data_IF_868791808989
#
_entry.id   IF_868791808989
#
_cell.length_a   1.000
_cell.length_b   1.000
_cell.length_c   1.000
_cell.angle_alpha   90.00
_cell.angle_beta   90.00
_cell.angle_gamma   90.00
#
_symmetry.space_group_name_H-M   'P 1'
#
loop_
_entity.id
_entity.type
_entity.pdbx_description
1 polymer ?
#
# COMPACT_ATOMS: atom_id res chain seq x y z
N UNK A 1 20.78 -10.37 8.98
CA UNK A 1 19.35 -10.82 7.94
C UNK A 1 17.62 -10.68 9.07
N UNK A 2 18.02 -11.60 10.44
CA UNK A 2 16.91 -11.59 11.78
C UNK A 2 16.76 -10.48 12.54
N UNK A 3 17.70 -9.71 12.63
CA UNK A 3 17.08 -8.23 13.49
C UNK A 3 16.59 -7.44 12.14
N UNK A 4 16.58 -7.05 11.10
CA UNK A 4 15.78 -6.58 10.21
C UNK A 4 14.63 -7.01 9.90
N UNK A 5 14.18 -8.67 10.00
CA UNK A 5 13.07 -9.15 10.08
C UNK A 5 12.18 -8.67 10.99
N UNK A 6 12.71 -8.88 12.36
CA UNK A 6 12.34 -8.71 13.49
C UNK A 6 11.67 -7.20 13.39
N UNK A 7 12.58 -6.52 13.36
CA UNK A 7 11.97 -4.65 12.98
C UNK A 7 11.03 -4.58 12.26
N UNK A 8 11.35 -5.63 10.60
CA UNK A 8 9.80 -5.99 9.82
C UNK A 8 8.98 -5.92 10.28
N UNK A 9 9.09 -7.16 11.45
CA UNK A 9 7.79 -7.80 12.19
C UNK A 9 7.01 -6.59 13.44
N UNK A 10 7.65 -5.81 13.68
CA UNK A 10 7.49 -5.19 14.94
C UNK A 10 6.20 -3.77 13.72
N UNK A 11 6.87 -3.44 12.66
CA UNK A 11 6.02 -2.83 11.81
C UNK A 11 4.42 -3.12 11.19
N UNK A 12 4.73 -4.32 10.94
CA UNK A 12 3.52 -5.21 10.69
C UNK A 12 2.53 -4.92 11.87
N UNK A 13 3.36 -5.52 13.04
CA UNK A 13 2.51 -5.98 14.09
C UNK A 13 1.03 -4.59 14.31
N UNK A 14 1.94 -3.35 14.33
CA UNK A 14 1.11 -2.31 14.24
C UNK A 14 -0.58 -2.07 13.43
N UNK A 15 -0.31 -2.52 12.41
CA UNK A 15 -1.63 -2.82 11.45
C UNK A 15 -2.53 -3.67 11.87
N UNK A 16 -2.18 -4.76 13.27
CA UNK A 16 -3.48 -5.33 13.38
C UNK A 16 -4.31 -4.64 15.17
N UNK A 17 -4.31 -3.78 15.15
CA UNK A 17 -4.71 -2.52 16.39
C UNK A 17 -5.87 -2.39 16.59
N UNK A 18 -6.69 -3.33 15.97
CA UNK A 18 -8.12 -2.73 15.26
C UNK A 18 -8.53 -1.66 14.09
N UNK A 19 -9.43 -1.72 13.49
CA UNK A 19 -9.88 -0.83 12.32
C UNK A 19 -10.58 -0.10 12.53
N UNK A 20 -10.91 0.27 13.79
CA UNK A 20 -11.57 1.78 13.85
C UNK A 20 -11.32 2.29 15.70
N UNK A 21 -10.60 1.83 15.84
CA UNK A 21 -9.97 2.63 16.92
C UNK A 21 -8.88 3.79 16.76
N UNK A 22 -9.47 5.12 16.08
CA UNK A 22 -8.91 5.91 16.05
C UNK A 22 -7.42 6.56 16.76
N UNK A 23 -7.98 6.46 17.97
CA UNK A 23 -6.81 5.97 19.20
C UNK A 23 -6.12 5.13 19.36
N UNK A 24 -4.63 5.64 19.12
CA UNK A 24 -3.96 4.72 19.37
C UNK A 24 -3.80 4.00 20.78
N UNK A 25 -4.46 4.85 22.08
CA UNK A 25 -4.61 4.47 23.20
C UNK A 25 -6.18 4.12 23.96
N UNK A 26 -6.21 2.41 23.91
CA UNK A 26 -7.56 2.10 24.17
C UNK A 26 -7.80 2.39 25.94
N UNK A 27 -8.87 2.20 26.05
CA UNK A 27 -9.37 2.11 27.82
C UNK A 27 -8.62 0.64 28.61
N UNK A 28 -8.29 0.76 29.78
CA UNK A 28 -7.11 0.05 30.25
C UNK A 28 -8.50 -1.43 30.87
N UNK A 29 -9.81 -0.90 30.83
CA UNK A 29 -10.38 -1.17 31.39
C UNK A 29 -11.00 -3.14 30.81
N UNK A 30 -10.19 -3.28 29.68
CA UNK A 30 -10.34 -4.51 28.70
C UNK A 30 -9.03 -5.07 28.72
N UNK A 31 -8.80 -6.80 29.06
CA UNK A 31 -7.30 -6.92 28.77
C UNK A 31 -6.80 -7.21 27.51
N UNK A 32 -8.47 -7.22 26.31
CA UNK A 32 -7.71 -7.32 24.62
C UNK A 32 -7.07 -5.49 24.53
N UNK A 33 -7.98 -4.99 25.28
CA UNK A 33 -7.70 -2.98 25.04
C UNK A 33 -5.88 -3.18 25.27
N UNK A 34 -5.57 -3.59 26.19
CA UNK A 34 -4.21 -3.31 26.70
C UNK A 34 -2.97 -4.39 25.82
N UNK A 35 -3.76 -5.33 25.40
CA UNK A 35 -2.52 -6.24 24.18
C UNK A 35 -3.12 -5.04 23.13
N UNK A 36 -4.02 -4.82 22.39
CA UNK A 36 -4.09 -3.83 21.38
C UNK A 36 -3.69 -2.36 21.33
N UNK A 37 -3.41 -1.71 22.39
CA UNK A 37 -3.15 -1.02 22.95
C UNK A 37 -0.92 -1.01 22.69
N UNK A 38 -0.66 -2.44 23.50
CA UNK A 38 0.52 -2.73 23.46
C UNK A 38 0.88 -2.45 21.90
N UNK A 39 0.20 -3.92 21.03
CA UNK A 39 0.70 -3.59 19.51
C UNK A 39 0.39 -2.46 18.66
N UNK A 40 -0.17 -1.31 18.99
CA UNK A 40 -0.23 0.16 18.43
C UNK A 40 1.37 0.44 18.52
N UNK A 41 1.76 0.39 19.71
CA UNK A 41 3.08 1.08 19.88
C UNK A 41 4.15 0.34 18.79
N UNK A 42 3.91 -1.06 18.51
CA UNK A 42 5.43 -1.37 17.52
C UNK A 42 5.57 -1.08 16.67
N UNK A 43 4.78 -0.16 15.88
CA UNK A 43 5.57 0.65 14.29
C UNK A 43 6.47 1.47 15.36
N UNK A 44 5.94 2.13 16.13
CA UNK A 44 6.84 3.73 16.55
C UNK A 44 7.56 3.30 17.77
N UNK A 45 7.74 2.06 18.35
CA UNK A 45 9.50 1.34 18.63
C UNK A 45 10.54 0.79 17.72
N UNK A 46 9.94 0.43 16.50
CA UNK A 46 10.68 0.23 15.46
C UNK A 46 11.06 1.38 15.01
N UNK A 47 10.39 2.71 14.50
CA UNK A 47 10.98 4.04 14.38
C UNK A 47 12.14 4.20 15.35
N UNK A 48 12.03 4.32 16.38
CA UNK A 48 13.50 4.72 17.46
C UNK A 48 14.26 3.77 17.31
N UNK A 49 13.89 2.07 17.37
CA UNK A 49 14.96 1.33 17.27
C UNK A 49 16.08 1.68 16.09
N UNK A 50 15.42 1.78 15.09
CA UNK A 50 16.17 2.72 13.55
C UNK A 50 16.40 3.72 13.80
N UNK A 51 16.32 5.07 14.20
CA UNK A 51 16.65 6.20 14.26
C UNK A 51 17.86 5.53 15.96
N UNK A 52 17.71 5.39 17.14
CA UNK A 52 18.91 4.69 17.39
C UNK A 52 20.08 4.46 17.43
N UNK A 53 19.63 2.68 16.16
CA UNK A 53 21.12 2.42 15.06
C UNK A 53 21.24 3.63 14.57
N UNK A 54 20.46 4.21 13.75
CA UNK A 54 21.10 5.14 12.85
C UNK A 54 22.19 6.35 13.79
N UNK A 55 22.04 6.72 14.87
CA UNK A 55 22.81 7.48 16.05
C UNK A 55 24.07 6.67 16.47
N UNK A 56 23.78 5.53 16.91
CA UNK A 56 24.86 5.43 17.63
C UNK A 56 25.63 4.50 16.34
N UNK A 57 25.47 3.75 15.07
CA UNK A 57 26.49 4.14 13.88
C UNK A 57 27.12 5.20 13.03
N UNK A 58 26.88 6.51 13.36
CA UNK A 58 27.01 7.74 12.68
C UNK A 58 26.54 7.16 11.17
N UNK A 59 25.59 6.96 11.22
CA UNK A 59 24.68 6.53 10.13
C UNK A 59 24.45 7.71 9.36
N UNK A 60 24.67 7.94 7.67
CA UNK A 60 24.39 9.56 7.12
C UNK A 60 23.42 9.15 6.33
N UNK A 61 22.16 9.93 6.51
CA UNK A 61 21.01 9.65 5.71
C UNK A 61 21.23 10.11 3.86
N UNK A 62 20.99 8.81 3.15
CA UNK A 62 21.41 8.87 1.44
C UNK A 62 20.29 8.95 1.18
N UNK A 63 19.06 9.51 1.66
CA UNK A 63 17.92 9.16 0.67
C UNK A 63 17.72 9.75 -0.72
N UNK A 64 18.58 11.26 -0.78
CA UNK A 64 18.07 12.00 -1.40
C UNK A 64 17.27 12.63 -1.88
N UNK A 65 17.10 12.52 -3.49
CA UNK A 65 15.59 12.72 -4.02
C UNK A 65 14.95 11.78 -4.89
N UNK A 66 15.27 10.38 -4.56
CA UNK A 66 14.98 9.34 -4.63
C UNK A 66 13.60 9.60 -3.93
N UNK A 67 12.43 8.11 -4.48
CA UNK A 67 10.80 8.32 -3.86
C UNK A 67 10.86 7.76 -2.09
N UNK A 68 12.16 6.50 -1.75
CA UNK A 68 11.86 7.04 -0.40
C UNK A 68 12.41 8.08 0.31
N UNK A 69 13.46 8.66 -0.20
CA UNK A 69 13.78 10.24 0.91
C UNK A 69 12.69 11.32 0.75
N UNK A 70 11.69 11.06 -0.09
CA UNK A 70 10.74 12.12 -0.52
C UNK A 70 9.80 11.91 0.01
N UNK A 71 9.01 10.67 0.21
CA UNK A 71 8.35 10.29 1.51
C UNK A 71 8.96 10.96 2.71
N UNK A 72 10.24 10.40 3.28
CA UNK A 72 11.29 10.76 4.58
C UNK A 72 11.07 12.39 5.04
N UNK A 73 10.82 12.99 3.55
CA UNK A 73 11.00 14.30 3.64
C UNK A 73 9.82 14.87 4.03
N UNK A 74 8.44 14.30 3.45
CA UNK A 74 7.46 14.35 3.79
C UNK A 74 6.60 13.76 5.37
N UNK A 75 7.09 12.64 5.42
CA UNK A 75 6.78 12.23 6.66
C UNK A 75 7.44 13.38 8.00
N UNK A 76 8.70 13.59 7.58
CA UNK A 76 9.11 14.79 8.73
C UNK A 76 8.31 15.98 8.89
N UNK A 77 8.47 16.36 7.48
CA UNK A 77 7.72 17.50 7.92
C UNK A 77 5.75 17.61 7.87
N UNK A 78 5.50 16.41 8.25
CA UNK A 78 4.26 16.20 9.04
C UNK A 78 4.23 15.94 9.91
N UNK A 79 5.52 15.23 10.44
CA UNK A 79 5.44 15.32 11.82
C UNK A 79 5.63 16.51 13.14
N UNK A 80 6.47 17.65 12.04
CA UNK A 80 6.71 18.81 12.53
C UNK A 80 5.43 19.46 12.42
N UNK A 81 4.59 19.26 11.35
CA UNK A 81 3.24 19.89 11.75
C UNK A 81 2.17 19.65 12.62
N UNK A 82 2.62 17.98 13.06
CA UNK A 82 1.56 17.01 14.07
C UNK A 82 2.40 17.88 15.62
N UNK A 83 3.30 18.35 15.57
CA UNK A 83 3.58 18.99 16.57
C UNK A 83 3.23 20.36 17.24
N UNK A 84 3.34 21.18 16.13
CA UNK A 84 2.75 23.07 15.92
C UNK A 84 1.54 23.17 15.34
N UNK A 85 0.64 21.97 14.83
CA UNK A 85 -0.63 22.72 14.85
C UNK A 85 -1.89 21.66 14.70
N UNK A 86 -1.25 19.90 15.17
CA UNK A 86 -2.34 19.56 15.14
C UNK A 86 -3.48 19.55 16.24
N UNK A 87 -5.14 19.60 15.82
CA UNK A 87 -6.06 19.85 17.30
C UNK A 87 -5.57 18.42 18.33
N UNK A 88 -5.21 17.40 17.97
CA UNK A 88 -4.89 16.38 18.52
C UNK A 88 -3.30 15.58 18.37
N UNK A 89 -2.00 16.81 18.83
CA UNK A 89 -0.87 16.22 18.91
C UNK A 89 -0.41 14.82 19.36
N UNK A 90 -0.72 14.02 20.14
CA UNK A 90 -0.24 13.44 20.69
C UNK A 90 -0.63 12.24 19.87
N UNK A 91 -2.03 12.21 18.85
CA UNK A 91 -2.73 11.17 17.95
C UNK A 91 -2.11 11.57 16.68
N UNK A 92 -1.53 12.17 16.18
CA UNK A 92 -0.92 13.28 15.33
C UNK A 92 1.11 12.53 15.48
N UNK A 93 1.09 12.92 16.34
CA UNK A 93 2.87 12.29 16.77
C UNK A 93 2.66 10.70 16.36
N UNK A 94 2.05 9.61 17.13
CA UNK A 94 2.07 8.69 16.42
C UNK A 94 2.23 8.32 15.30
N UNK A 95 0.74 8.92 14.72
CA UNK A 95 0.41 8.36 13.35
C UNK A 95 2.08 8.87 12.15
N UNK A 96 2.38 10.31 12.52
CA UNK A 96 3.31 10.61 11.99
C UNK A 96 4.71 9.64 12.03
N UNK A 97 5.43 9.00 13.31
CA UNK A 97 6.40 8.30 13.94
C UNK A 97 5.90 6.75 13.28
N UNK A 98 4.32 6.61 13.36
CA UNK A 98 4.21 5.14 12.87
C UNK A 98 4.39 5.18 11.10
N UNK A 99 4.27 6.31 10.20
CA UNK A 99 4.57 6.36 8.83
C UNK A 99 5.89 6.54 8.69
N UNK A 100 6.56 7.08 9.90
CA UNK A 100 8.42 6.85 9.29
C UNK A 100 8.70 6.01 9.69
N UNK A 101 8.49 4.54 10.58
CA UNK A 101 8.83 3.10 10.69
C UNK A 101 9.48 2.62 9.76
N UNK A 102 8.57 2.20 8.68
CA UNK A 102 8.68 1.61 7.44
C UNK A 102 9.99 1.99 6.30
N UNK A 103 10.05 3.14 6.51
CA UNK A 103 10.96 4.47 5.98
C UNK A 103 12.21 3.85 6.24
N UNK A 104 12.29 4.12 7.87
CA UNK A 104 13.62 4.02 8.50
C UNK A 104 13.86 2.62 8.74
N UNK A 105 13.16 1.85 8.62
CA UNK A 105 13.52 0.36 8.77
C UNK A 105 14.03 0.15 7.48
N UNK A 106 12.97 0.53 6.37
CA UNK A 106 14.03 0.37 4.76
C UNK A 106 15.50 0.83 4.71
N UNK A 107 15.72 2.38 5.24
CA UNK A 107 17.02 2.64 5.12
C UNK A 107 18.21 1.97 5.99
N UNK A 108 17.72 1.07 7.35
CA UNK A 108 18.31 0.47 7.80
C UNK A 108 18.76 -0.59 7.22
N UNK A 109 18.03 -1.40 6.36
CA UNK A 109 18.68 -2.41 5.10
C UNK A 109 19.13 -1.77 3.80
N UNK A 110 18.93 -0.36 3.14
CA UNK A 110 19.84 -0.18 2.55
C UNK A 110 21.38 0.35 2.58
N UNK A 111 21.68 0.50 4.14
CA UNK A 111 22.94 1.07 4.71
C UNK A 111 23.80 -0.37 4.83
N UNK A 112 23.12 -1.05 4.55
CA UNK A 112 23.90 -2.71 5.07
C UNK A 112 24.66 -3.04 3.54
N UNK A 113 25.87 -3.50 3.88
CA UNK A 113 26.89 -4.29 2.79
C UNK A 113 25.83 -4.93 1.44
N UNK A 114 24.70 -5.88 1.89
CA UNK A 114 24.10 -6.86 0.95
C UNK A 114 23.00 -6.56 1.28
N UNK A 115 22.07 -5.73 0.87
CA UNK A 115 20.60 -5.25 1.08
C UNK A 115 19.37 -6.27 0.28
N UNK A 116 19.72 -6.36 -1.06
CA UNK A 116 19.44 -7.05 -1.52
C UNK A 116 18.33 -8.42 -0.79
N UNK A 117 18.79 -9.12 -0.46
CA UNK A 117 18.79 -10.68 0.16
C UNK A 117 17.42 -10.12 1.39
N UNK A 118 17.83 -8.81 2.36
CA UNK A 118 16.97 -8.69 3.17
C UNK A 118 15.72 -8.04 2.86
N UNK A 119 15.88 -6.86 1.55
CA UNK A 119 14.55 -6.67 0.92
C UNK A 119 13.27 -7.68 0.24
N UNK A 120 14.78 -8.94 -0.45
CA UNK A 120 13.69 -9.99 -1.04
C UNK A 120 12.99 -10.60 0.46
N UNK A 121 13.30 -11.10 0.78
CA UNK A 121 12.90 -11.51 2.56
C UNK A 121 11.38 -10.91 2.66
N UNK A 122 11.63 -9.38 3.04
CA UNK A 122 10.36 -8.22 3.09
C UNK A 122 9.58 -8.81 2.48
N UNK A 123 10.01 -8.84 0.86
CA UNK A 123 8.92 -8.84 -0.35
C UNK A 123 8.07 -10.02 0.16
N UNK A 124 8.78 -10.94 0.45
CA UNK A 124 7.94 -12.53 0.82
C UNK A 124 7.60 -12.77 1.83
N UNK A 125 8.08 -12.01 2.81
CA UNK A 125 6.93 -11.58 4.73
C UNK A 125 5.62 -10.71 3.52
N UNK A 126 6.03 -10.20 3.41
CA UNK A 126 4.44 -8.78 2.45
C UNK A 126 3.68 -9.55 1.61
N UNK A 127 3.79 -10.23 0.62
CA UNK A 127 3.35 -11.41 -0.05
C UNK A 127 2.74 -12.56 0.61
N UNK A 128 3.71 -13.23 2.18
CA UNK A 128 3.09 -14.03 3.04
C UNK A 128 1.60 -13.17 3.73
N UNK A 129 1.94 -12.55 4.73
CA UNK A 129 0.98 -11.85 5.09
C UNK A 129 -0.36 -11.21 4.56
N UNK A 130 0.06 -11.08 3.22
CA UNK A 130 -1.75 -10.09 2.31
C UNK A 130 -2.25 -12.01 1.89
N UNK A 131 -1.62 -12.91 1.80
CA UNK A 131 -2.08 -14.01 1.41
C UNK A 131 -3.15 -14.59 2.62
N UNK A 132 -2.26 -14.62 4.23
CA UNK A 132 -2.67 -14.47 5.24
C UNK A 132 -4.11 -13.71 5.56
N UNK A 133 -4.14 -12.53 5.11
CA UNK A 133 -4.88 -11.60 5.13
C UNK A 133 -6.14 -11.58 4.45
N UNK A 134 -6.19 -12.31 3.36
CA UNK A 134 -7.03 -12.68 2.53
C UNK A 134 -7.72 -13.46 2.72
N UNK A 135 -6.98 -14.77 3.04
CA UNK A 135 -7.33 -16.07 3.48
C UNK A 135 -8.14 -16.05 5.18
N UNK A 136 -7.98 -14.77 6.02
CA UNK A 136 -8.83 -14.15 6.90
C UNK A 136 -9.82 -14.05 6.70
N UNK A 137 -9.94 -13.20 5.57
CA UNK A 137 -11.57 -12.54 5.36
C UNK A 137 -12.36 -13.88 4.52
N UNK A 138 -11.72 -14.42 4.46
CA UNK A 138 -12.77 -15.52 3.15
C UNK A 138 -13.97 -16.22 3.96
N UNK A 139 -13.95 -16.85 5.03
CA UNK A 139 -15.19 -17.43 5.40
C UNK A 139 -16.24 -15.91 6.03
N UNK A 140 -15.78 -14.91 6.34
CA UNK A 140 -16.93 -13.70 6.11
C UNK A 140 -17.52 -13.56 4.83
N UNK A 141 -16.64 -13.36 3.89
CA UNK A 141 -16.80 -12.88 2.41
C UNK A 141 -17.21 -14.22 1.82
N UNK A 142 -17.87 -15.46 2.03
CA UNK A 142 -18.42 -16.45 1.69
C UNK A 142 -19.65 -16.54 1.85
N UNK A 143 -19.76 -15.66 3.14
CA UNK A 143 -21.38 -15.41 3.91
C UNK A 143 -22.13 -14.51 2.92
N UNK A 144 -21.49 -13.56 2.51
CA UNK A 144 -22.46 -12.52 1.99
C UNK A 144 -22.89 -13.00 0.19
N UNK A 145 -23.04 -14.13 0.15
CA UNK A 145 -23.02 -14.79 -1.72
C UNK A 145 -22.38 -14.11 -2.68
N UNK A 146 -22.62 -14.32 -3.72
CA UNK A 146 -22.23 -13.96 -4.86
C UNK A 146 -23.38 -12.44 -5.26
N UNK A 147 -22.54 -11.17 -5.12
CA UNK A 147 -23.25 -9.80 -5.59
C UNK A 147 -24.16 -9.17 -4.74
N UNK A 148 -23.83 -9.65 -3.19
CA UNK A 148 -25.09 -9.33 -2.81
C UNK A 148 -23.95 -8.33 -1.80
N UNK A 149 -22.89 -8.01 -1.66
CA UNK A 149 -21.80 -7.69 -0.98
C UNK A 149 -21.96 -6.30 -1.37
N UNK A 150 -22.52 -5.12 -0.17
CA UNK A 150 -22.93 -3.62 -0.58
C UNK A 150 -22.16 -2.95 -0.51
N UNK A 151 -21.80 -1.62 -0.88
CA UNK A 151 -21.36 -0.83 -0.71
C UNK A 151 -20.12 -0.37 1.01
N UNK A 152 -20.94 -0.92 1.48
CA UNK A 152 -21.10 -0.47 3.22
C UNK A 152 -20.60 -1.73 4.17
N UNK A 153 -20.35 -3.07 3.07
CA UNK A 153 -19.91 -3.85 4.08
C UNK A 153 -18.56 -4.13 4.53
N UNK A 154 -18.53 -4.07 5.81
CA UNK A 154 -17.50 -4.56 6.74
C UNK A 154 -16.75 -5.90 6.86
N UNK A 155 -16.04 -6.31 6.21
CA UNK A 155 -15.74 -7.82 6.61
C UNK A 155 -15.04 -7.99 8.16
N UNK A 156 -15.04 -8.46 8.73
CA UNK A 156 -15.09 -9.16 10.42
C UNK A 156 -14.03 -10.10 9.90
N UNK A 157 -12.55 -9.81 10.35
CA UNK A 157 -11.31 -10.70 10.81
C UNK A 157 -11.59 -11.28 11.78
N UNK A 158 -10.96 -12.73 11.70
CA UNK A 158 -11.01 -13.90 12.76
C UNK A 158 -10.12 -13.08 14.34
N UNK A 159 -9.86 -13.98 14.99
CA UNK A 159 -8.67 -13.12 16.28
C UNK A 159 -8.80 -12.19 16.50
N UNK A 160 -9.83 -11.30 16.81
CA UNK A 160 -9.89 -10.00 16.93
C UNK A 160 -9.05 -9.14 16.20
N UNK A 161 -8.33 -9.29 14.64
CA UNK A 161 -7.73 -8.65 13.98
C UNK A 161 -8.16 -7.61 13.38
N UNK A 162 -9.60 -7.49 13.41
CA UNK A 162 -10.70 -5.89 13.46
C UNK A 162 -11.73 -6.43 12.04
N UNK A 163 -11.65 -5.64 11.84
CA UNK A 163 -12.77 -5.31 10.24
C UNK A 163 -12.27 -4.61 9.60
N UNK A 164 -12.22 -5.28 7.98
CA UNK A 164 -11.98 -4.35 7.13
C UNK A 164 -12.84 -4.07 5.89
N UNK A 165 -12.98 -2.86 5.56
CA UNK A 165 -13.92 -2.54 4.57
C UNK A 165 -13.54 -3.24 3.09
N UNK A 166 -14.82 -3.11 2.24
CA UNK A 166 -14.50 -3.86 1.02
C UNK A 166 -13.52 -3.51 -0.27
N UNK A 167 -13.27 -2.31 -0.24
CA UNK A 167 -11.80 -1.48 -0.41
C UNK A 167 -10.79 -2.30 -0.29
N UNK A 168 -10.84 -2.62 1.32
CA UNK A 168 -9.11 -3.00 2.24
C UNK A 168 -9.29 -4.97 1.09
N UNK A 169 -10.63 -5.27 1.87
CA UNK A 169 -10.57 -6.89 1.23
C UNK A 169 -10.03 -7.03 -0.30
N UNK A 170 -10.52 -5.79 -1.53
CA UNK A 170 -10.32 -6.07 -2.80
C UNK A 170 -9.12 -5.97 -3.39
N UNK A 171 -8.35 -4.95 -2.05
CA UNK A 171 -6.83 -4.76 -2.71
C UNK A 171 -6.00 -6.01 -2.32
N UNK A 172 -6.18 -7.00 -1.04
CA UNK A 172 -5.63 -8.22 -0.73
C UNK A 172 -6.16 -9.31 -1.18
N UNK A 173 -7.43 -8.94 -2.11
CA UNK A 173 -6.95 -10.01 -3.33
C UNK A 173 -6.55 -9.63 -4.44
N UNK A 174 -6.41 -8.49 -5.21
CA UNK A 174 -5.44 -7.99 -6.26
C UNK A 174 -4.39 -8.32 -5.82
N UNK A 175 -3.79 -7.68 -4.56
CA UNK A 175 -2.28 -8.14 -4.59
C UNK A 175 -2.01 -9.76 -4.40
N UNK A 176 -2.98 -10.57 -3.83
CA UNK A 176 -2.84 -11.98 -4.17
C UNK A 176 -3.01 -12.46 -5.63
N UNK A 177 -3.85 -11.82 -6.49
CA UNK A 177 -3.75 -12.04 -7.98
C UNK A 177 -2.51 -11.84 -8.73
N UNK A 178 -1.91 -10.82 -8.28
CA UNK A 178 -0.33 -10.22 -8.91
C UNK A 178 0.57 -11.17 -8.34
N UNK A 179 0.86 -11.62 -7.24
CA UNK A 179 1.60 -12.86 -6.78
C UNK A 179 1.35 -13.87 -7.25
N UNK A 180 0.37 -14.76 -7.44
CA UNK A 180 -0.15 -15.80 -7.71
C UNK A 180 -0.16 -15.98 -9.34
N UNK A 181 -0.03 -14.75 -9.97
CA UNK A 181 -0.22 -14.91 -11.36
C UNK A 181 0.94 -15.02 -11.48
N UNK A 182 1.74 -13.60 -11.22
CA UNK A 182 3.28 -13.57 -11.40
C UNK A 182 4.00 -14.97 -11.24
N UNK A 183 3.94 -15.03 -10.38
CA UNK A 183 4.39 -16.78 -9.89
C UNK A 183 4.05 -17.68 -10.92
N UNK A 184 3.30 -18.13 -11.03
CA UNK A 184 2.61 -18.99 -12.46
C UNK A 184 3.43 -18.68 -13.71
N UNK A 185 3.40 -17.86 -14.23
CA UNK A 185 3.61 -17.53 -14.87
C UNK A 185 5.57 -17.01 -15.11
N UNK A 186 6.47 -16.85 -14.31
CA UNK A 186 7.54 -16.42 -14.37
C UNK A 186 8.38 -17.25 -13.10
N UNK A 187 7.36 -17.95 -12.58
CA UNK A 187 8.50 -19.41 -11.76
C UNK A 187 9.04 -20.32 -12.61
N UNK A 188 10.06 -20.56 -12.95
CA UNK A 188 10.43 -22.41 -13.36
C UNK A 188 9.85 -23.29 -12.38
N UNK A 189 10.06 -23.19 -11.75
CA UNK A 189 9.60 -24.30 -10.88
C UNK A 189 8.45 -24.89 -10.60
N UNK A 190 7.69 -26.20 -10.73
CA UNK A 190 6.44 -26.82 -10.27
C UNK A 190 5.69 -26.60 -8.97
N UNK A 191 6.61 -25.63 -8.04
CA UNK A 191 6.11 -24.93 -6.64
C UNK A 191 5.15 -23.60 -7.26
N UNK A 192 5.36 -23.83 -8.66
CA UNK A 192 4.47 -22.29 -8.72
C UNK A 192 2.61 -23.08 -9.13
N UNK A 193 2.32 -24.09 -9.36
CA UNK A 193 1.42 -24.85 -9.14
C UNK A 193 0.61 -24.58 -7.65
N UNK A 194 1.48 -24.23 -6.59
CA UNK A 194 0.97 -24.42 -5.34
C UNK A 194 0.20 -23.12 -5.02
N UNK A 195 0.17 -21.81 -6.06
CA UNK A 195 -0.29 -20.57 -6.53
C UNK A 195 -1.68 -20.78 -6.66
N UNK A 196 -2.24 -22.09 -7.87
CA UNK A 196 -3.37 -22.29 -8.81
C UNK A 196 -4.42 -21.74 -7.87
N UNK A 197 -4.35 -22.44 -6.21
CA UNK A 197 -6.06 -22.53 -5.32
C UNK A 197 -5.87 -21.22 -4.68
N UNK A 198 -4.72 -20.44 -4.90
CA UNK A 198 -5.39 -19.59 -4.21
C UNK A 198 -5.72 -17.77 -5.28
N UNK A 199 -5.79 -18.37 -6.18
CA UNK A 199 -5.88 -17.31 -7.44
C UNK A 199 -7.91 -17.44 -7.12
N UNK A 200 -8.57 -18.57 -7.43
CA UNK A 200 -9.97 -19.02 -7.23
C UNK A 200 -10.32 -18.18 -6.17
N UNK A 201 -10.19 -18.26 -5.12
CA UNK A 201 -10.51 -17.37 -3.71
C UNK A 201 -10.31 -16.05 -3.77
N UNK A 202 -9.03 -15.27 -4.39
CA UNK A 202 -8.31 -14.10 -4.77
C UNK A 202 -9.60 -13.46 -5.96
N UNK A 203 -9.65 -14.38 -7.28
CA UNK A 203 -10.70 -13.70 -7.91
C UNK A 203 -12.46 -13.63 -7.34
N UNK A 204 -12.73 -14.46 -6.33
CA UNK A 204 -14.25 -14.46 -5.99
C UNK A 204 -14.17 -13.24 -5.09
N UNK A 205 -13.34 -12.99 -4.11
CA UNK A 205 -13.39 -11.79 -3.13
C UNK A 205 -13.01 -10.89 -3.92
N UNK A 206 -12.59 -10.33 -4.82
CA UNK A 206 -12.02 -9.64 -5.88
C UNK A 206 -13.75 -8.57 -6.26
N UNK A 207 -14.23 -10.02 -7.11
CA UNK A 207 -15.49 -9.65 -8.04
C UNK A 207 -16.91 -9.92 -6.72
N UNK A 208 -16.52 -10.21 -5.59
CA UNK A 208 -17.68 -9.53 -4.81
C UNK A 208 -17.28 -8.62 -3.80
N UNK A 209 -16.40 -7.71 -3.93
CA UNK A 209 -16.09 -6.56 -3.38
C UNK A 209 -16.95 -5.39 -3.89
N UNK A 210 -16.34 -5.78 -5.29
CA UNK A 210 -16.94 -5.05 -6.70
C UNK A 210 -16.12 -3.82 -6.40
N UNK A 211 -14.52 -3.19 -5.76
CA UNK A 211 -14.26 -2.32 -5.19
C UNK A 211 -13.48 -1.75 -6.53
N UNK A 212 -13.87 -0.41 -6.89
CA UNK A 212 -13.42 -0.32 -8.03
C UNK A 212 -12.37 0.46 -8.49
N UNK A 213 -11.53 0.88 -7.19
CA UNK A 213 -9.95 0.85 -7.36
C UNK A 213 -8.95 0.10 -7.31
N UNK A 214 -9.41 -1.71 -6.82
CA UNK A 214 -9.28 -2.37 -7.10
C UNK A 214 -9.51 -2.86 -8.43
N UNK A 215 -10.59 -3.13 -9.14
CA UNK A 215 -10.21 -3.36 -10.75
C UNK A 215 -10.04 -2.74 -11.49
N UNK A 216 -9.83 -1.10 -11.47
CA UNK A 216 -8.26 0.01 -12.01
C UNK A 216 -7.03 -0.48 -12.15
N UNK A 217 -6.85 -0.95 -10.48
CA UNK A 217 -6.23 -1.63 -9.88
C UNK A 217 -5.46 -2.82 -10.74
N UNK A 218 -5.84 -3.82 -11.29
CA UNK A 218 -6.32 -4.92 -12.09
C UNK A 218 -5.56 -4.53 -13.41
N UNK A 219 -6.54 -3.34 -14.13
CA UNK A 219 -5.94 -2.84 -15.59
C UNK A 219 -4.94 -2.24 -15.49
N UNK A 220 -4.30 -1.64 -14.38
CA UNK A 220 -3.46 -0.81 -14.59
C UNK A 220 -1.76 -1.77 -14.76
N UNK A 221 -2.13 -2.87 -13.33
CA UNK A 221 -1.46 -4.19 -13.70
C UNK A 221 -1.32 -5.06 -14.75
N UNK A 222 -2.19 -5.31 -15.50
CA UNK A 222 -2.28 -6.16 -16.59
C UNK A 222 -1.53 -4.92 -18.11
N UNK A 223 -1.90 -4.05 -18.21
CA UNK A 223 -0.71 -3.52 -19.30
C UNK A 223 0.39 -3.13 -19.23
N UNK A 224 0.77 -2.99 -17.71
CA UNK A 224 1.98 -3.10 -17.12
C UNK A 224 2.49 -4.69 -17.18
N UNK A 225 1.90 -5.60 -16.61
CA UNK A 225 2.66 -6.82 -16.78
C UNK A 225 3.01 -7.09 -18.70
N UNK A 226 2.26 -7.08 -19.48
CA UNK A 226 2.28 -7.09 -20.93
C UNK A 226 3.67 -6.00 -21.52
N UNK A 227 3.44 -5.05 -21.19
CA UNK A 227 5.08 -3.71 -21.15
C UNK A 227 6.18 -4.88 -20.60
N UNK A 228 5.90 -5.23 -19.49
CA UNK A 228 7.16 -6.14 -18.72
C UNK A 228 7.21 -6.97 -19.66
N UNK A 229 6.53 -7.90 -19.70
CA UNK A 229 6.80 -9.50 -20.53
C UNK A 229 7.13 -9.25 -22.00
N UNK A 230 6.71 -7.84 -22.47
CA UNK A 230 6.72 -8.06 -23.87
C UNK A 230 5.52 -9.21 -24.53
N UNK A 231 4.77 -9.02 -24.16
CA UNK A 231 3.24 -10.06 -24.93
C UNK A 231 2.92 -9.15 -25.74
N UNK A 232 2.38 -9.56 -26.84
CA UNK A 232 1.66 -9.34 -27.65
C UNK A 232 -0.21 -7.91 -27.10
N UNK A 233 0.08 -7.52 -27.95
CA UNK A 233 -1.22 -6.68 -27.57
C UNK A 233 -2.51 -6.97 -27.37
N UNK A 234 -2.38 -8.47 -28.38
CA UNK A 234 -3.91 -9.37 -28.15
C UNK A 234 -4.25 -9.52 -26.89
N UNK A 235 -3.28 -9.55 -25.52
CA UNK A 235 -3.85 -10.09 -24.43
C UNK A 235 -4.42 -9.10 -23.52
N UNK A 236 -4.16 -7.12 -24.10
CA UNK A 236 -4.80 -6.72 -23.40
C UNK A 236 -6.22 -6.50 -24.03
N UNK A 237 -6.60 -7.08 -25.29
CA UNK A 237 -7.89 -6.67 -25.51
C UNK A 237 -8.95 -7.95 -25.10
N UNK A 238 -8.22 -8.82 -24.91
CA UNK A 238 -8.93 -9.88 -24.34
C UNK A 238 -9.07 -9.99 -22.95
N UNK A 239 -8.68 -8.97 -22.10
CA UNK A 239 -8.85 -8.35 -20.91
C UNK A 239 -10.06 -8.15 -20.88
N UNK A 240 -10.50 -6.54 -21.56
CA UNK A 240 -11.51 -5.51 -21.74
C UNK A 240 -12.80 -6.52 -22.24
N UNK A 241 -12.30 -7.67 -23.58
CA UNK A 241 -13.37 -8.83 -23.93
C UNK A 241 -14.05 -9.28 -22.88
N UNK A 242 -12.98 -9.87 -21.95
CA UNK A 242 -13.51 -10.85 -20.99
C UNK A 242 -14.61 -10.28 -19.46
N UNK A 243 -14.20 -9.07 -19.63
CA UNK A 243 -14.83 -8.05 -18.75
C UNK A 243 -16.09 -7.74 -19.20
N UNK A 244 -16.08 -7.10 -20.74
CA UNK A 244 -17.61 -6.76 -21.17
C UNK A 244 -18.54 -7.97 -21.50
N UNK A 245 -17.86 -9.32 -22.09
CA UNK A 245 -18.39 -10.69 -21.58
C UNK A 245 -19.17 -10.64 -20.33
N UNK A 246 -18.43 -10.86 -19.28
CA UNK A 246 -18.88 -10.60 -17.88
C UNK A 246 -20.11 -9.66 -17.71
N UNK A 247 -20.21 -8.60 -18.23
CA UNK A 247 -20.88 -7.58 -18.02
C UNK A 247 -22.25 -8.04 -18.73
N UNK A 248 -22.07 -8.72 -20.08
CA UNK A 248 -23.26 -9.12 -20.51
C UNK A 248 -23.98 -10.39 -20.20
N UNK A 249 -23.24 -10.82 -19.62
CA UNK A 249 -23.59 -11.99 -18.28
C UNK A 249 -24.60 -11.54 -17.25
N UNK A 250 -25.04 -9.82 -17.00
CA UNK A 250 -25.72 -9.71 -15.80
C UNK A 250 -24.97 -9.67 -14.63
N UNK A 251 -23.86 -10.71 -14.63
CA UNK A 251 -23.73 -10.87 -13.12
C UNK A 251 -23.15 -10.19 -12.31
N UNK A 252 -23.27 -8.79 -12.69
CA UNK A 252 -21.78 -8.09 -12.04
C UNK A 252 -22.47 -6.64 -11.10
N UNK A 253 -22.87 -5.86 -11.51
CA UNK A 253 -23.15 -4.22 -10.97
C UNK A 253 -24.44 -4.18 -10.20
N UNK A 254 -25.22 -5.19 -9.94
CA UNK A 254 -26.70 -4.76 -9.38
C UNK A 254 -26.66 -4.49 -8.13
N UNK A 255 -25.68 -4.86 -7.05
CA UNK A 255 -25.70 -4.34 -5.84
C UNK A 255 -24.76 -2.96 -5.80
N UNK A 256 -24.58 -2.50 -6.82
CA UNK A 256 -23.95 -0.67 -6.71
C UNK A 256 -24.76 -0.44 -7.36
N UNK A 257 -25.72 -0.38 -8.41
CA UNK A 257 -25.77 0.47 -9.06
C UNK A 257 -26.12 0.59 -10.37
N UNK A 258 -26.64 1.44 -11.04
CA UNK A 258 -26.65 1.35 -12.66
C UNK A 258 -25.16 1.82 -12.81
N UNK A 259 -24.61 1.39 -14.22
CA UNK A 259 -23.17 1.93 -14.56
C UNK A 259 -23.39 3.48 -14.39
N UNK A 260 -24.01 4.49 -14.18
CA UNK A 260 -23.61 5.85 -14.30
C UNK A 260 -23.02 5.93 -12.98
N UNK A 261 -23.29 5.22 -11.57
CA UNK A 261 -22.48 5.34 -10.75
C UNK A 261 -20.82 4.48 -10.46
N UNK A 262 -20.28 4.38 -11.79
CA UNK A 262 -18.81 4.09 -11.49
C UNK A 262 -18.12 5.35 -12.25
N UNK A 263 -19.08 6.50 -12.68
CA UNK A 263 -17.93 7.52 -12.79
C UNK A 263 -18.43 8.78 -11.84
N UNK A 264 -19.75 8.80 -10.92
CA UNK A 264 -19.56 9.64 -9.51
C UNK A 264 -18.91 9.40 -8.76
N UNK A 265 -18.46 10.28 -7.56
CA UNK A 265 -17.73 10.14 -6.96
C UNK A 265 -17.90 9.51 -5.50
N UNK A 266 -18.99 9.45 -5.53
CA UNK A 266 -19.85 8.80 -4.14
C UNK A 266 -19.79 9.32 -3.03
N UNK A 267 -20.26 10.94 -3.07
CA UNK A 267 -20.10 11.96 -1.97
C UNK A 267 -18.63 12.19 -1.70
N UNK A 268 -17.58 11.74 -2.23
CA UNK A 268 -16.58 12.40 -2.30
C UNK A 268 -15.96 13.82 -2.76
N UNK A 269 -17.01 13.87 -3.46
CA UNK A 269 -17.45 15.68 -3.44
C UNK A 269 -17.16 16.62 -2.54
N UNK A 270 -18.51 16.32 -1.71
CA UNK A 270 -18.03 17.12 0.03
C UNK A 270 -17.04 16.70 0.58
N UNK A 271 -16.57 16.02 0.76
CA UNK A 271 -15.34 15.63 1.78
C UNK A 271 -14.01 16.72 1.01
N UNK A 272 -13.88 16.17 -0.14
CA UNK A 272 -12.80 16.68 -1.22
C UNK A 272 -13.02 18.65 -0.51
N UNK A 273 -14.24 19.32 -1.11
CA UNK A 273 -14.78 20.59 -0.82
C UNK A 273 -14.04 20.75 0.46
N UNK A 274 -14.75 20.38 1.60
CA UNK A 274 -14.08 20.46 3.05
C UNK A 274 -12.73 20.33 3.14
N UNK A 275 -12.35 19.16 2.62
CA UNK A 275 -10.81 19.19 2.92
C UNK A 275 -9.89 20.37 2.38
N UNK A 276 -10.36 20.55 0.70
CA UNK A 276 -9.94 21.93 0.27
C UNK A 276 -9.83 23.40 1.01
N UNK A 277 -11.33 23.56 1.71
CA UNK A 277 -10.86 25.02 2.79
C UNK A 277 -10.06 24.45 4.02
N UNK A 278 -10.08 23.29 4.19
CA UNK A 278 -8.76 23.07 5.24
C UNK A 278 -7.74 23.00 5.73
N UNK A 279 -7.34 23.20 3.89
CA UNK A 279 -5.56 22.94 3.29
C UNK A 279 -5.81 24.50 3.10
N UNK A 280 -6.71 25.26 2.75
CA UNK A 280 -6.78 26.99 2.61
C UNK A 280 -6.68 28.06 3.92
N UNK A 281 -6.91 26.68 5.29
CA UNK A 281 -6.57 27.49 6.41
C UNK A 281 -4.84 27.48 6.36
N UNK A 282 -4.53 26.30 6.49
CA UNK A 282 -3.43 25.92 6.60
C UNK A 282 -2.36 25.54 5.72
N UNK A 283 -2.17 26.62 4.44
CA UNK A 283 -1.48 25.50 3.28
C UNK A 283 -0.01 25.42 3.00
N UNK A 284 0.75 26.22 3.74
CA UNK A 284 2.12 26.03 4.38
C UNK A 284 2.34 24.32 5.02
N UNK A 285 2.43 24.69 6.22
CA UNK A 285 2.21 23.30 7.34
C UNK A 285 1.24 21.98 7.62
N UNK A 286 0.63 22.21 6.61
CA UNK A 286 -1.44 21.36 7.42
C UNK A 286 -1.29 21.43 8.44
N UNK A 287 -1.95 20.22 8.90
CA UNK A 287 -2.57 19.84 9.86
C UNK A 287 -2.28 18.88 10.83
N UNK A 288 -1.16 18.46 10.49
CA UNK A 288 -0.58 17.26 10.97
C UNK A 288 -1.00 15.87 10.65
N UNK A 289 -0.61 14.74 10.67
CA UNK A 289 -1.11 13.62 10.68
C UNK A 289 -1.97 13.18 11.49
N UNK A 290 -3.14 12.46 10.63
CA UNK A 290 -4.62 12.11 11.18
C UNK A 290 -5.66 13.31 11.49
N UNK A 291 -5.02 14.30 10.77
CA UNK A 291 -5.49 15.46 11.62
C UNK A 291 -7.36 15.28 10.04
N UNK A 292 -7.33 14.68 8.89
CA UNK A 292 -8.57 14.42 8.18
C UNK A 292 -9.69 13.92 9.02
N UNK A 293 -9.42 12.79 10.25
CA UNK A 293 -10.00 12.06 10.67
C UNK A 293 -10.70 12.99 11.59
N UNK A 294 -10.00 14.03 12.05
CA UNK A 294 -10.48 15.42 13.60
C UNK A 294 -11.29 16.48 12.57
N UNK A 295 -10.75 17.18 11.89
CA UNK A 295 -11.14 18.03 10.90
C UNK A 295 -12.40 17.74 9.81
N UNK A 296 -12.35 16.40 9.41
CA UNK A 296 -13.67 16.25 8.60
C UNK A 296 -14.88 15.20 8.98
N UNK A 297 -14.72 15.19 10.23
CA UNK A 297 -16.27 14.79 11.08
C UNK A 297 -15.77 13.10 10.74
N UNK A 298 -14.75 12.30 10.65
CA UNK A 298 -14.80 11.42 11.15
C UNK A 298 -14.55 10.63 9.55
N UNK A 299 -14.70 11.58 8.48
CA UNK A 299 -13.93 11.22 6.83
C UNK A 299 -12.76 11.02 6.53
N UNK A 300 -12.88 10.24 5.40
CA UNK A 300 -11.40 10.05 4.76
C UNK A 300 -10.90 10.75 3.83
N UNK A 301 -10.07 11.36 3.31
CA UNK A 301 -9.86 12.03 1.68
C UNK A 301 -10.03 11.77 1.00
N UNK A 302 -9.85 10.17 0.62
CA UNK A 302 -9.62 9.10 -0.60
C UNK A 302 -9.19 9.15 -1.54
N UNK A 303 -8.36 10.19 -1.30
CA UNK A 303 -7.36 10.82 -2.21
C UNK A 303 -5.71 10.80 -1.51
N UNK A 304 -4.64 10.48 -2.36
CA UNK A 304 -3.34 10.56 -1.17
C UNK A 304 -2.84 11.56 -1.42
N UNK A 305 -3.07 12.86 -2.75
CA UNK A 305 -2.54 13.91 -2.61
C UNK A 305 -3.34 15.04 -1.85
N UNK A 306 -4.96 14.69 -1.54
CA UNK A 306 -5.67 15.74 -1.06
C UNK A 306 -4.90 15.16 0.60
N UNK A 307 -4.52 14.50 0.83
CA UNK A 307 -4.75 13.46 2.24
C UNK A 307 -3.20 13.93 2.72
N UNK A 308 -2.35 14.26 1.91
CA UNK A 308 -0.75 14.84 1.94
C UNK A 308 -1.19 16.48 2.49
N UNK A 309 -1.79 16.95 1.36
CA UNK A 309 -2.05 18.76 1.48
C UNK A 309 -2.33 18.56 3.03
N UNK A 310 -3.59 18.07 3.39
CA UNK A 310 -3.89 18.45 5.25
C UNK A 310 -3.43 17.91 6.07
N UNK A 311 -2.16 16.84 5.80
CA UNK A 311 -1.27 16.35 6.74
C UNK A 311 -0.16 17.71 6.94
N UNK A 312 0.37 17.78 5.93
CA UNK A 312 1.63 18.67 5.64
C UNK A 312 1.64 19.81 4.80
N UNK A 313 0.34 20.30 4.72
CA UNK A 313 0.49 21.27 3.55
C UNK A 313 0.22 21.06 1.77
N UNK A 314 0.16 21.71 1.19
CA UNK A 314 0.72 22.02 0.11
C UNK A 314 2.38 21.19 -0.55
N UNK A 315 3.47 21.58 0.47
CA UNK A 315 4.87 21.35 0.28
C UNK A 315 4.67 19.83 0.35
N UNK A 316 3.77 19.33 1.40
CA UNK A 316 3.60 17.56 1.72
C UNK A 316 3.05 17.08 0.47
N UNK A 317 1.95 17.77 -0.38
CA UNK A 317 1.22 17.36 -1.17
C UNK A 317 2.35 17.00 -2.83
N UNK A 318 3.08 18.13 -2.67
CA UNK A 318 4.51 18.12 -3.94
C UNK A 318 5.60 17.12 -3.66
N UNK A 319 5.86 17.03 -2.33
CA UNK A 319 7.16 15.74 -1.66
C UNK A 319 6.29 14.45 -2.17
N UNK A 320 5.43 14.03 -2.01
CA UNK A 320 4.17 13.01 -2.21
C UNK A 320 4.53 12.61 -3.51
N UNK A 321 3.48 13.62 -4.56
CA UNK A 321 3.27 13.50 -5.72
C UNK A 321 4.87 12.86 -6.71
N UNK A 322 6.16 14.41 -5.80
CA UNK A 322 7.28 14.26 -6.60
C UNK A 322 7.85 12.75 -6.40
N UNK A 323 7.94 11.88 -5.04
CA UNK A 323 8.08 11.03 -4.89
C UNK A 323 7.64 9.64 -5.65
N UNK A 324 6.24 9.64 -6.31
CA UNK A 324 5.29 9.03 -7.23
C UNK A 324 5.75 9.71 -8.63
N UNK A 325 6.32 10.59 -9.02
CA UNK A 325 6.61 11.19 -10.23
C UNK A 325 8.17 10.13 -10.29
N UNK A 326 9.22 10.48 -9.58
CA UNK A 326 10.56 9.97 -9.24
C UNK A 326 10.20 8.96 -9.88
N UNK A 327 9.98 7.98 -8.98
CA UNK A 327 9.71 6.20 -9.19
C UNK A 327 9.28 5.96 -10.63
N UNK A 328 8.72 6.72 -11.29
CA UNK A 328 7.97 6.15 -12.47
C UNK A 328 8.92 6.60 -14.01
N UNK A 329 10.05 8.10 -13.65
CA UNK A 329 10.98 8.65 -13.93
C UNK A 329 12.23 7.34 -14.07
N UNK A 330 12.69 7.12 -12.67
CA UNK A 330 13.53 6.01 -12.48
C UNK A 330 12.82 4.54 -13.29
N UNK A 331 12.25 4.20 -13.31
CA UNK A 331 11.48 3.02 -13.69
C UNK A 331 11.93 2.94 -15.64
N UNK A 332 11.72 4.20 -15.92
CA UNK A 332 11.97 4.65 -16.56
C UNK A 332 13.13 4.93 -17.69
N UNK A 333 13.86 5.60 -16.65
CA UNK A 333 15.39 6.22 -17.39
C UNK A 333 16.10 4.93 -16.66
N UNK A 334 16.13 3.87 -16.02
CA UNK A 334 17.17 2.95 -16.02
C UNK A 334 16.95 1.72 -16.37
N UNK A 335 15.76 1.97 -17.36
CA UNK A 335 15.73 0.95 -17.86
C UNK A 335 15.23 -0.49 -17.41
N UNK A 336 14.88 -0.29 -16.56
CA UNK A 336 14.33 -1.59 -15.65
C UNK A 336 13.37 -2.27 -15.89
N UNK A 337 12.34 -1.50 -16.63
CA UNK A 337 11.09 -2.16 -17.21
C UNK A 337 11.39 -3.25 -18.19
N UNK A 338 12.42 -3.21 -19.18
CA UNK A 338 12.71 -3.68 -19.86
C UNK A 338 13.98 -4.90 -19.68
N UNK A 339 14.87 -4.69 -18.27
CA UNK A 339 15.58 -5.50 -17.99
C UNK A 339 15.63 -6.94 -17.34
N UNK A 340 14.06 -6.02 -16.78
CA UNK A 340 13.90 -7.56 -16.01
C UNK A 340 13.19 -8.75 -16.62
N UNK A 341 13.01 -8.73 -17.76
CA UNK A 341 12.92 -9.91 -18.57
C UNK A 341 13.88 -10.50 -18.92
N UNK A 342 15.26 -10.13 -18.46
CA UNK A 342 16.95 -10.73 -18.14
C UNK A 342 17.09 -11.04 -16.97
N UNK A 343 16.40 -10.76 -15.73
CA UNK A 343 16.99 -11.13 -14.25
C UNK A 343 16.90 -12.49 -14.24
N UNK A 344 18.32 -12.75 -13.27
CA UNK A 344 17.45 -14.27 -13.14
C UNK A 344 16.74 -14.59 -12.11
N UNK A 345 16.02 -15.80 -12.03
CA UNK A 345 15.22 -16.07 -10.78
C UNK A 345 16.15 -16.24 -9.65
N UNK A 346 15.41 -15.98 -8.31
CA UNK A 346 13.87 -15.67 -8.17
C UNK A 346 13.43 -13.91 -8.37
N UNK A 347 14.79 -13.04 -8.54
CA UNK A 347 14.63 -11.64 -8.89
C UNK A 347 13.48 -11.14 -9.95
N UNK A 348 13.69 -12.08 -11.02
CA UNK A 348 12.59 -11.84 -12.28
C UNK A 348 11.08 -11.55 -11.73
N UNK A 349 10.59 -13.05 -11.25
CA UNK A 349 9.78 -12.97 -10.18
C UNK A 349 9.29 -11.71 -9.43
N UNK A 350 10.51 -10.99 -8.31
CA UNK A 350 10.29 -10.13 -7.44
C UNK A 350 10.01 -8.98 -7.69
N UNK A 351 10.84 -8.38 -9.35
CA UNK A 351 10.83 -7.60 -9.57
C UNK A 351 9.26 -7.44 -10.52
N UNK A 352 8.79 -8.01 -11.19
CA UNK A 352 7.50 -8.29 -12.12
C UNK A 352 6.43 -8.08 -10.71
N UNK A 353 6.62 -8.55 -9.64
CA UNK A 353 5.55 -8.22 -8.89
C UNK A 353 5.17 -6.85 -8.43
N UNK A 354 6.49 -6.34 -7.87
CA UNK A 354 6.91 -5.06 -7.58
C UNK A 354 6.50 -4.29 -8.55
N UNK A 355 6.42 -4.15 -9.66
CA UNK A 355 6.33 -3.42 -10.92
C UNK A 355 4.83 -3.05 -10.81
N UNK A 356 3.96 -4.26 -10.97
CA UNK A 356 2.40 -4.37 -11.17
C UNK A 356 2.27 -3.98 -9.94
N UNK A 357 2.62 -4.33 -8.51
CA UNK A 357 2.62 -3.60 -7.33
C UNK A 357 2.42 -2.26 -7.31
N UNK A 358 3.31 -1.67 -7.65
CA UNK A 358 3.57 -0.26 -7.59
C UNK A 358 2.83 0.45 -9.01
N UNK A 359 2.46 0.17 -9.45
CA UNK A 359 1.41 0.06 -10.48
C UNK A 359 -0.43 0.48 -9.85
N UNK A 360 -0.78 -0.74 -9.72
CA UNK A 360 -1.39 -0.46 -8.87
C UNK A 360 -2.01 0.67 -7.21
N UNK A 361 -0.82 0.58 -6.94
CA UNK A 361 -0.92 1.37 -5.88
C UNK A 361 -0.85 3.19 -6.74
N UNK A 362 0.06 3.10 -7.48
CA UNK A 362 0.19 4.64 -8.16
C UNK A 362 -1.38 4.88 -8.45
N UNK A 363 -2.30 3.84 -9.24
CA UNK A 363 -3.53 4.68 -9.69
C UNK A 363 -4.53 4.52 -8.33
N UNK A 364 -4.30 3.45 -7.74
CA UNK A 364 -5.29 3.47 -6.09
C UNK A 364 -4.92 5.23 -5.58
N UNK A 365 -4.16 6.10 -5.92
CA UNK A 365 -3.34 6.54 -4.71
C UNK A 365 -4.13 8.06 -5.21
N UNK A 366 -4.72 7.78 -6.47
CA UNK A 366 -5.82 9.12 -6.72
C UNK A 366 -7.57 9.00 -6.04
N UNK A 367 -7.74 7.27 -5.92
CA UNK A 367 -8.67 7.78 -5.33
C UNK A 367 -9.10 6.90 -4.00
N UNK A 368 -8.05 6.94 -3.56
CA UNK A 368 -7.82 6.11 -1.88
C UNK A 368 -6.81 7.08 -1.52
N UNK A 369 -6.59 6.80 -0.55
CA UNK A 369 -5.33 7.41 0.35
C UNK A 369 -4.14 6.48 0.49
N UNK A 370 -3.55 6.16 -0.48
CA UNK A 370 -3.18 4.75 -0.78
C UNK A 370 -1.34 5.61 -0.45
N UNK A 371 -0.78 4.92 0.32
CA UNK A 371 0.91 5.47 1.06
C UNK A 371 1.10 7.00 1.51
N UNK A 372 -0.15 7.69 1.45
CA UNK A 372 0.00 8.91 2.17
C UNK A 372 0.31 8.83 3.85
N UNK A 373 -0.30 7.73 4.52
CA UNK A 373 -0.24 7.32 5.86
C UNK A 373 0.29 5.92 5.92
N UNK A 374 0.00 5.87 7.31
CA UNK A 374 0.86 4.66 7.60
C UNK A 374 -0.39 3.55 7.89
N UNK A 375 -0.05 2.56 7.20
CA UNK A 375 -1.48 1.21 6.35
C UNK A 375 -0.39 0.67 5.74
N UNK A 376 -1.64 -0.88 5.08
CA UNK A 376 -0.69 -1.98 4.16
C UNK A 376 -0.18 -1.06 3.02
N UNK A 377 -1.05 -0.18 2.35
CA UNK A 377 0.11 0.10 1.06
C UNK A 377 1.01 0.85 1.37
N UNK A 378 1.28 1.22 2.49
CA UNK A 378 2.86 1.81 2.59
C UNK A 378 4.08 0.67 2.97
N UNK A 379 3.10 -0.35 3.60
CA UNK A 379 4.44 -1.22 4.08
C UNK A 379 4.73 -2.49 2.60
N UNK A 380 3.66 -2.23 1.81
CA UNK A 380 3.92 -3.30 0.07
C UNK A 380 4.84 -1.67 -0.18
N UNK A 381 4.24 -0.44 -0.42
CA UNK A 381 5.17 0.22 -1.52
C UNK A 381 6.16 0.32 -1.01
N UNK A 382 6.70 0.28 -0.01
CA UNK A 382 8.51 0.84 0.65
C UNK A 382 9.51 -0.08 0.16
N UNK A 383 9.14 -1.31 0.57
CA UNK A 383 9.92 -2.36 0.00
C UNK A 383 10.29 -2.56 -1.45
N UNK A 384 9.24 -2.73 -2.12
CA UNK A 384 9.09 -2.63 -3.12
C UNK A 384 9.56 -2.05 -4.02
N UNK A 385 9.46 -0.44 -3.72
CA UNK A 385 10.46 0.43 -4.18
C UNK A 385 12.14 0.42 -3.98
N UNK A 386 12.41 -0.12 -2.64
CA UNK A 386 13.77 0.25 -2.48
C UNK A 386 14.55 -1.15 -3.11
N UNK A 387 13.52 -2.64 -3.12
CA UNK A 387 13.82 -3.70 -4.05
C UNK A 387 14.34 -3.22 -5.25
N UNK A 388 13.57 -2.25 -6.20
CA UNK A 388 13.94 -2.04 -7.18
C UNK A 388 15.07 -1.01 -7.55
N UNK A 389 15.06 0.09 -6.53
CA UNK A 389 16.28 0.80 -6.67
C UNK A 389 17.59 0.14 -6.32
N UNK A 390 17.53 -0.73 -4.83
CA UNK A 390 18.73 -1.64 -5.31
C UNK A 390 18.96 -2.60 -6.46
N UNK A 391 17.94 -3.45 -6.69
CA UNK A 391 18.20 -4.34 -8.02
C UNK A 391 18.75 -2.96 -9.66
N UNK A 392 18.47 -2.12 -9.27
CA UNK A 392 18.80 -1.52 -10.29
C UNK A 392 20.41 -0.98 -10.51
N UNK A 393 20.92 -0.55 -8.99
CA UNK A 393 22.47 -0.26 -8.96
C UNK A 393 22.90 -1.36 -8.81
N UNK A 394 23.08 -2.60 -8.28
CA UNK A 394 23.79 -3.76 -8.40
C UNK A 394 23.69 -4.34 -9.75
N UNK A 395 22.52 -4.73 -10.56
CA UNK A 395 22.68 -4.83 -12.00
C UNK A 395 22.54 -3.23 -13.02
N UNK A 396 23.78 -2.73 -13.27
CA UNK A 396 23.43 -1.60 -14.03
C UNK A 396 23.42 -1.50 -15.42
N UNK A 397 22.72 -0.87 -16.57
CA UNK A 397 22.32 -0.99 -17.64
C UNK A 397 24.03 -1.50 -18.47
N UNK A 398 24.26 -2.35 -19.29
CA UNK A 398 25.25 -2.29 -19.95
C UNK A 398 25.36 -0.70 -20.88
N UNK A 399 26.29 -0.27 -20.79
CA UNK A 399 26.57 1.18 -21.45
C UNK A 399 26.41 0.79 -22.93
N UNK A 400 25.56 1.36 -23.67
CA UNK A 400 25.25 1.15 -25.16
C UNK A 400 26.53 1.13 -25.94
#
# INVERSE_FOLDING_TARGET
MTFALFQWGLVWGGMFTGPYNLTPFPSIHDRLALFQGLRALLPVAAAYIALLWALAARARFRFGLTTPGLLTYYGALGLASSIVLSPDTPTAIYWSSAFLAPLLAAWFVIERPEPLPVLRAFLRVNNAIIVFLMLAVLPEAARFGFGQATRFEVYRMPFGLGEVRANGVGRYALVVLIVAFVSLVASPSKKRLLWLPLTVPALFILMQTQSRSALLGLAVASMLFVLVRGVSLRFLIAGPVAAYAIWLSGFTWRAKGELGSLVFLTGRETTWAKGLAKIGESPVLGWGFHADRILLDSEHMHNSYLHAAIQAGIPGALLFAAAVAVLWAFLWRSGVLRRVRRAAPPDQELLIQSVLLLGFLSARSFFESTAAFYGVDLLLFVPAVCYIYQWALENPAAEP
#
